data_IF_426867211230
#
_entry.id   IF_426867211230
#
_cell.length_a   1.000
_cell.length_b   1.000
_cell.length_c   1.000
_cell.angle_alpha   90.00
_cell.angle_beta   90.00
_cell.angle_gamma   90.00
#
_symmetry.space_group_name_H-M   'P 1'
#
loop_
_entity.id
_entity.type
_entity.pdbx_description
1 polymer ?
#
# COMPACT_ATOMS: atom_id res chain seq x y z
N UNK A 1 -12.53 10.87 -23.28
CA UNK A 1 -13.51 10.71 -22.37
C UNK A 1 -12.84 11.71 -20.50
N UNK A 2 -14.14 12.39 -20.28
CA UNK A 2 -14.36 12.96 -18.82
C UNK A 2 -14.90 11.68 -17.94
N UNK A 3 -14.49 11.13 -16.83
CA UNK A 3 -14.82 11.02 -15.80
C UNK A 3 -15.50 11.61 -15.34
N UNK A 4 -17.07 11.16 -14.97
CA UNK A 4 -17.71 11.98 -14.64
C UNK A 4 -17.53 12.23 -13.08
N UNK A 5 -16.51 11.76 -12.65
CA UNK A 5 -15.74 11.90 -11.00
C UNK A 5 -14.11 12.27 -11.06
N UNK A 6 -13.97 12.66 -10.45
CA UNK A 6 -12.59 13.02 -10.34
C UNK A 6 -11.54 11.90 -9.98
N UNK A 7 -10.60 12.58 -9.18
CA UNK A 7 -9.32 11.26 -8.27
C UNK A 7 -10.23 10.70 -7.46
N UNK A 8 -10.62 9.11 -7.06
CA UNK A 8 -11.20 8.83 -5.97
C UNK A 8 -10.21 8.03 -4.75
N UNK A 9 -9.91 7.74 -3.48
CA UNK A 9 -9.42 7.46 -2.77
C UNK A 9 -9.88 5.20 -2.93
N UNK A 10 -8.44 4.66 -3.60
CA UNK A 10 -9.22 3.72 -4.05
C UNK A 10 -8.84 2.54 -2.39
N UNK A 11 -7.70 2.91 -1.59
CA UNK A 11 -7.45 2.18 -0.47
C UNK A 11 -6.85 3.26 0.83
N UNK A 12 -7.19 2.65 2.31
CA UNK A 12 -6.40 3.08 3.34
C UNK A 12 -5.83 2.23 3.82
N UNK A 13 -4.62 2.28 4.42
CA UNK A 13 -3.61 1.12 4.94
C UNK A 13 -4.06 1.07 6.15
N UNK A 14 -4.93 1.29 7.44
CA UNK A 14 -5.39 1.16 8.06
C UNK A 14 -6.91 2.13 8.59
N UNK A 15 -8.06 1.42 9.10
CA UNK A 15 -9.15 2.05 9.59
C UNK A 15 -8.82 3.65 10.28
N UNK A 16 -7.41 3.40 11.06
CA UNK A 16 -6.84 3.86 12.32
C UNK A 16 -6.11 5.36 11.93
N UNK A 17 -5.95 5.55 10.89
CA UNK A 17 -5.09 6.33 10.07
C UNK A 17 -5.55 7.77 9.55
N UNK A 18 -4.97 8.78 10.72
CA UNK A 18 -5.88 9.94 10.94
C UNK A 18 -5.51 10.77 9.48
N UNK A 19 -6.53 11.08 8.91
CA UNK A 19 -6.92 12.17 7.23
C UNK A 19 -6.18 13.20 8.18
N UNK A 20 -6.87 13.98 9.10
CA UNK A 20 -6.56 15.34 9.10
C UNK A 20 -4.72 15.65 9.19
N UNK A 21 -3.78 14.10 9.68
CA UNK A 21 -2.78 14.50 10.32
C UNK A 21 -1.54 14.43 8.68
N UNK A 22 -2.56 13.14 8.25
CA UNK A 22 -1.81 12.54 7.09
C UNK A 22 -2.26 12.92 5.69
N UNK A 23 -3.25 13.56 5.02
CA UNK A 23 -3.89 14.39 3.85
C UNK A 23 -2.98 15.08 3.42
N UNK A 24 -2.39 15.04 2.00
CA UNK A 24 -1.89 16.14 1.20
C UNK A 24 -0.38 16.37 2.29
N UNK A 25 0.09 16.01 2.86
CA UNK A 25 1.61 16.50 3.65
C UNK A 25 2.09 16.18 3.19
N UNK A 26 3.30 16.79 2.76
CA UNK A 26 4.96 16.05 2.15
C UNK A 26 5.81 16.22 2.93
N UNK A 27 5.62 16.10 3.84
CA UNK A 27 6.73 15.96 5.25
C UNK A 27 7.19 14.49 5.16
N UNK A 28 8.67 14.11 5.45
CA UNK A 28 9.04 12.96 5.35
C UNK A 28 9.17 12.82 6.66
N UNK A 29 9.39 14.00 7.86
CA UNK A 29 8.90 13.07 9.49
C UNK A 29 7.90 12.62 9.66
N UNK A 30 7.25 12.66 8.96
CA UNK A 30 5.42 11.93 9.45
C UNK A 30 5.66 10.70 8.50
N UNK A 31 6.29 10.63 7.53
CA UNK A 31 6.15 9.18 6.89
C UNK A 31 6.50 7.94 7.91
N UNK A 32 6.75 7.68 8.81
CA UNK A 32 6.76 6.90 9.72
C UNK A 32 5.13 6.72 10.38
N UNK A 33 4.55 7.16 10.74
CA UNK A 33 3.27 7.41 10.90
C UNK A 33 2.35 7.44 9.88
N UNK A 34 2.68 8.14 8.72
CA UNK A 34 1.54 8.51 8.21
C UNK A 34 1.38 7.43 6.84
N UNK A 35 2.59 6.87 6.74
CA UNK A 35 3.28 5.93 5.89
C UNK A 35 3.24 6.40 4.47
N UNK A 36 3.76 5.93 3.09
CA UNK A 36 4.06 6.15 2.41
C UNK A 36 4.00 5.01 0.87
N UNK A 37 3.56 4.98 0.40
CA UNK A 37 3.25 3.77 -1.02
C UNK A 37 3.82 3.96 -1.94
N UNK A 38 5.14 3.17 -2.27
CA UNK A 38 6.03 3.23 -2.56
C UNK A 38 6.38 2.30 -4.07
N UNK A 39 5.62 1.33 -3.79
CA UNK A 39 5.47 0.09 -4.99
C UNK A 39 4.19 -0.35 -4.62
N UNK A 40 3.84 -0.59 -6.20
CA UNK A 40 2.25 -1.04 -6.58
C UNK A 40 2.58 -2.08 -7.50
N UNK A 41 1.79 -2.80 -7.02
CA UNK A 41 1.90 -4.65 -8.08
C UNK A 41 0.31 -4.82 -8.42
N UNK A 42 -0.45 -4.88 -8.97
CA UNK A 42 -1.36 -5.70 -9.12
C UNK A 42 -0.92 -7.08 -10.00
N UNK A 43 -1.89 -7.87 -9.11
CA UNK A 43 -2.02 -9.56 -9.98
C UNK A 43 -3.10 -9.51 -10.92
N UNK A 44 -2.72 -9.66 -12.20
CA UNK A 44 -3.89 -9.67 -12.64
C UNK A 44 -5.15 -10.86 -13.12
N UNK A 45 -4.54 -12.01 -12.03
CA UNK A 45 -5.29 -12.80 -12.40
C UNK A 45 -6.43 -12.89 -10.98
N UNK A 46 -5.69 -12.77 -9.70
CA UNK A 46 -6.54 -12.48 -8.63
C UNK A 46 -7.24 -11.32 -8.74
N UNK A 47 -6.70 -10.11 -8.87
CA UNK A 47 -7.36 -8.78 -9.28
C UNK A 47 -7.06 -7.83 -7.67
N UNK A 48 -5.85 -8.74 -6.97
CA UNK A 48 -5.13 -8.06 -5.93
C UNK A 48 -4.13 -7.16 -6.18
N UNK A 49 -4.31 -6.16 -4.85
CA UNK A 49 -3.49 -5.15 -5.36
C UNK A 49 -2.61 -4.93 -4.32
N UNK A 50 -1.27 -5.18 -4.52
CA UNK A 50 0.27 -5.78 -3.71
C UNK A 50 0.58 -3.92 -3.50
N UNK A 51 0.88 -3.69 -2.23
CA UNK A 51 1.61 -2.45 -2.05
C UNK A 51 2.80 -2.84 -0.97
N UNK A 52 4.11 -1.94 -1.54
CA UNK A 52 5.02 -1.65 -0.83
C UNK A 52 4.42 -0.52 -0.27
N UNK A 53 4.73 -0.49 1.04
CA UNK A 53 4.16 0.54 2.19
C UNK A 53 5.58 1.11 3.22
N UNK A 54 6.41 1.62 2.62
CA UNK A 54 7.10 1.80 3.84
C UNK A 54 7.53 1.35 4.90
N UNK A 55 7.72 2.05 5.95
CA UNK A 55 7.27 1.09 7.11
C UNK A 55 6.83 0.19 7.72
N UNK A 56 5.18 0.47 6.97
CA UNK A 56 4.27 -0.66 6.95
C UNK A 56 4.65 -1.77 6.93
N UNK A 57 5.47 -2.28 5.95
CA UNK A 57 5.79 -3.24 5.02
C UNK A 57 4.96 -3.48 3.70
N UNK A 58 4.62 -5.17 3.63
CA UNK A 58 3.85 -5.48 2.32
C UNK A 58 2.80 -5.55 2.81
N UNK A 59 1.41 -4.84 2.16
CA UNK A 59 0.10 -4.53 2.21
C UNK A 59 -1.10 -5.31 0.51
N UNK A 60 -1.97 -5.60 0.83
CA UNK A 60 -2.58 -6.39 -0.08
C UNK A 60 -4.20 -5.32 -0.12
N UNK A 61 -4.91 -5.45 -1.02
CA UNK A 61 -6.01 -4.72 -1.07
C UNK A 61 -6.71 -5.56 -2.45
N UNK A 62 -8.35 -5.38 -2.27
CA UNK A 62 -8.34 -6.38 -2.96
C UNK A 62 -9.32 -5.74 -4.31
N UNK A 63 -9.68 -5.63 -5.28
CA UNK A 63 -10.10 -5.37 -6.41
C UNK A 63 -11.66 -3.75 -6.34
N UNK A 64 -12.02 -4.57 -5.25
CA UNK A 64 -13.34 -3.27 -4.52
C UNK A 64 -12.66 -2.07 -3.89
N UNK A 65 -11.36 -2.16 -3.56
CA UNK A 65 -10.60 -0.85 -2.44
C UNK A 65 -10.90 -1.05 -1.37
N UNK A 66 -11.09 -0.33 -0.34
CA UNK A 66 -10.85 -0.45 0.93
C UNK A 66 -9.82 -0.33 1.69
N UNK A 67 -9.72 -1.24 3.08
CA UNK A 67 -8.79 -1.30 4.17
C UNK A 67 -8.19 -2.42 3.76
N UNK A 68 -6.47 -1.79 3.70
CA UNK A 68 -5.50 -2.93 3.73
C UNK A 68 -5.59 -4.04 4.15
N UNK A 69 -4.99 -5.33 4.06
CA UNK A 69 -4.36 -6.30 5.02
C UNK A 69 -2.62 -6.16 5.06
N UNK A 70 -2.55 -6.31 5.82
CA UNK A 70 -0.93 -6.49 6.31
C UNK A 70 -0.65 -8.11 5.82
N UNK A 71 0.50 -8.63 5.16
CA UNK A 71 0.62 -9.45 4.80
C UNK A 71 2.20 -9.94 5.45
N UNK A 72 2.79 -8.62 5.35
CA UNK A 72 4.22 -9.14 5.86
C UNK A 72 5.39 -8.05 6.43
N UNK A 73 5.44 -7.73 7.79
CA UNK A 73 6.36 -6.88 8.42
C UNK A 73 7.96 -7.11 8.26
N UNK A 74 8.43 -8.14 7.98
CA UNK A 74 9.74 -9.00 8.54
C UNK A 74 10.00 -10.36 7.76
N UNK A 75 11.02 -10.46 7.40
CA UNK A 75 11.51 -11.76 6.85
C UNK A 75 12.90 -12.08 8.05
N UNK A 76 12.92 -13.36 7.98
CA UNK A 76 14.05 -14.02 8.33
C UNK A 76 14.34 -13.45 9.87
N UNK A 77 13.45 -12.82 11.00
CA UNK A 77 13.24 -12.62 12.28
C UNK A 77 14.02 -10.84 12.19
N UNK A 78 13.78 -10.10 11.37
CA UNK A 78 14.93 -8.75 10.81
C UNK A 78 13.14 -8.06 10.00
N UNK A 79 13.06 -7.04 11.54
CA UNK A 79 11.62 -5.77 10.00
C UNK A 79 12.16 -5.48 9.30
N UNK A 80 11.00 -5.17 7.88
CA UNK A 80 11.59 -4.28 7.41
C UNK A 80 11.31 -2.76 7.77
N UNK A 81 12.27 -2.18 6.86
CA UNK A 81 12.87 -0.80 7.62
C UNK A 81 12.28 0.60 6.39
N UNK A 82 11.88 0.05 5.39
CA UNK A 82 11.69 0.52 4.37
C UNK A 82 11.53 0.03 2.63
N UNK A 83 9.97 -0.37 2.70
CA UNK A 83 10.05 -1.18 1.89
C UNK A 83 9.30 -0.44 0.53
N UNK A 84 10.56 -0.44 -0.38
CA UNK A 84 10.60 0.81 -1.97
C UNK A 84 9.89 0.20 -2.78
N UNK A 85 9.73 -1.37 -3.59
CA UNK A 85 8.64 -1.70 -4.31
C UNK A 85 8.58 -3.63 -3.97
N UNK A 86 7.72 -4.07 -5.28
CA UNK A 86 7.50 -5.26 -5.01
C UNK A 86 7.71 -5.72 -6.62
N UNK A 87 7.40 -6.72 -6.33
CA UNK A 87 6.87 -7.48 -8.43
C UNK A 87 6.33 -8.76 -7.81
N UNK A 88 5.52 -9.31 -8.75
CA UNK A 88 5.08 -10.48 -9.18
C UNK A 88 5.37 -11.40 -10.08
N UNK A 89 5.80 -12.55 -9.45
CA UNK A 89 6.78 -13.26 -10.51
C UNK A 89 5.40 -14.25 -11.54
N UNK A 90 5.07 -14.23 -12.26
CA UNK A 90 3.79 -14.08 -13.02
C UNK A 90 4.12 -16.26 -13.17
N UNK A 91 5.06 -16.86 -13.09
CA UNK A 91 5.06 -17.99 -13.00
C UNK A 91 4.52 -18.89 -11.98
N UNK A 92 5.36 -18.13 -10.69
CA UNK A 92 4.82 -19.01 -9.28
C UNK A 92 4.32 -18.25 -8.58
N UNK A 93 3.13 -16.88 -9.17
CA UNK A 93 2.10 -15.88 -8.38
C UNK A 93 2.76 -15.49 -6.89
N UNK A 94 4.30 -15.64 -6.83
CA UNK A 94 4.74 -14.51 -5.48
C UNK A 94 5.36 -13.37 -6.08
#
# INVERSE_FOLDING_TARGET
WKPKFGWQEFFVPSPFRERKLCDGIRDSNIEPICGRPLGLKSDTQTCLLYIAYDYFGILVVGSNGGTTIRLAISAEGVLFKFTNGLDIDTSTRM
#
